data_IF_377036824625
#
_entry.id   IF_377036824625
#
_cell.length_a   1.000
_cell.length_b   1.000
_cell.length_c   1.000
_cell.angle_alpha   90.00
_cell.angle_beta   90.00
_cell.angle_gamma   90.00
#
_symmetry.space_group_name_H-M   'P 1'
#
loop_
_entity.id
_entity.type
_entity.pdbx_description
1 polymer ?
#
# COMPACT_ATOMS: atom_id res chain seq x y z
N UNK A 1 -18.48 24.50 14.52
CA UNK A 1 -17.56 25.26 13.56
C UNK A 1 -16.39 24.98 13.83
N UNK A 2 -15.50 24.54 15.01
CA UNK A 2 -14.28 24.29 14.56
C UNK A 2 -13.88 23.11 14.57
N UNK A 3 -14.65 21.98 14.50
CA UNK A 3 -14.67 20.20 14.47
C UNK A 3 -14.94 20.68 12.61
N UNK A 4 -16.09 21.06 12.57
CA UNK A 4 -16.19 21.19 10.74
C UNK A 4 -15.21 22.08 9.77
N UNK A 5 -14.86 23.02 10.20
CA UNK A 5 -13.51 23.36 9.65
C UNK A 5 -12.69 22.87 9.39
N UNK A 6 -12.38 22.00 10.62
CA UNK A 6 -10.99 21.05 10.74
C UNK A 6 -11.06 19.54 9.49
N UNK A 7 -12.55 19.09 9.62
CA UNK A 7 -13.01 18.15 8.88
C UNK A 7 -13.10 18.71 7.32
N UNK A 8 -13.50 19.69 6.66
CA UNK A 8 -13.47 20.41 5.21
C UNK A 8 -12.17 20.68 4.64
N UNK A 9 -10.81 21.01 6.03
CA UNK A 9 -9.29 20.90 5.50
C UNK A 9 -9.30 19.97 5.62
N UNK A 10 -9.36 18.81 6.23
CA UNK A 10 -8.60 17.54 5.94
C UNK A 10 -8.99 16.92 4.30
N UNK A 11 -10.26 17.00 4.41
CA UNK A 11 -11.06 16.35 3.07
C UNK A 11 -10.49 17.53 1.82
N UNK A 12 -10.51 18.40 1.72
CA UNK A 12 -9.62 19.85 0.33
C UNK A 12 -8.11 18.89 0.79
N UNK A 13 -7.08 18.94 1.32
CA UNK A 13 -6.18 18.25 1.55
C UNK A 13 -6.14 16.96 1.33
N UNK A 14 -6.58 15.64 1.41
CA UNK A 14 -7.14 14.58 0.61
C UNK A 14 -7.40 14.73 -0.96
N UNK A 15 -8.14 15.55 -1.03
CA UNK A 15 -8.44 15.99 -2.54
C UNK A 15 -7.57 15.87 -3.36
N UNK A 16 -6.83 17.13 -3.06
CA UNK A 16 -5.31 17.86 -3.32
C UNK A 16 -3.94 17.29 -3.32
N UNK A 17 -3.79 15.61 -2.74
CA UNK A 17 -2.93 14.42 -2.26
C UNK A 17 -3.52 13.57 -3.73
N UNK A 18 -4.83 13.19 -3.79
CA UNK A 18 -5.44 12.29 -4.55
C UNK A 18 -4.73 12.88 -6.34
N UNK A 19 -5.30 14.23 -6.40
CA UNK A 19 -5.29 14.98 -7.51
C UNK A 19 -3.59 14.47 -8.33
N UNK A 20 -2.89 15.26 -7.37
CA UNK A 20 -1.10 15.37 -6.95
C UNK A 20 -0.24 14.16 -7.62
N UNK A 21 -0.86 12.83 -6.76
CA UNK A 21 -0.57 11.69 -6.90
C UNK A 21 -0.92 11.32 -8.67
N UNK A 22 -1.51 11.18 -8.93
CA UNK A 22 -2.45 10.60 -10.09
C UNK A 22 -1.73 12.08 -11.15
N UNK A 23 -1.34 13.11 -11.23
CA UNK A 23 -1.03 13.63 -12.17
C UNK A 23 0.70 14.05 -12.49
N UNK A 24 1.23 13.25 -11.34
CA UNK A 24 2.54 13.11 -11.38
C UNK A 24 2.23 11.81 -12.39
N UNK A 25 1.80 10.72 -11.97
CA UNK A 25 1.75 9.64 -12.71
C UNK A 25 1.31 9.75 -14.22
N UNK A 26 0.08 10.59 -14.60
CA UNK A 26 -0.04 11.07 -15.63
C UNK A 26 0.95 11.69 -16.64
N UNK A 27 1.47 12.70 -16.00
CA UNK A 27 2.87 13.12 -16.65
C UNK A 27 3.89 12.96 -16.81
N UNK A 28 4.40 11.63 -15.99
CA UNK A 28 5.77 10.81 -16.18
C UNK A 28 5.48 9.69 -17.72
N UNK A 29 4.48 9.09 -17.15
CA UNK A 29 3.96 8.28 -18.58
C UNK A 29 3.05 8.68 -20.38
N UNK A 30 2.95 9.98 -19.63
CA UNK A 30 2.69 10.30 -21.10
C UNK A 30 3.49 11.28 -21.65
N UNK A 31 4.72 11.46 -21.12
CA UNK A 31 5.94 11.92 -21.53
C UNK A 31 7.21 10.59 -22.49
N UNK A 32 6.53 9.68 -21.88
CA UNK A 32 7.17 8.18 -23.03
C UNK A 32 6.93 8.30 -23.89
N UNK A 33 5.28 8.95 -24.58
CA UNK A 33 4.27 8.94 -25.57
C UNK A 33 4.45 10.32 -26.72
N UNK A 34 4.19 11.29 -25.48
CA UNK A 34 3.68 12.45 -26.56
C UNK A 34 4.50 13.66 -26.03
N UNK A 35 5.12 14.61 -26.86
CA UNK A 35 5.72 15.84 -25.88
C UNK A 35 5.16 16.88 -25.42
N UNK A 36 3.07 16.67 -25.58
CA UNK A 36 2.54 17.23 -24.87
C UNK A 36 2.29 16.99 -23.74
N UNK A 37 3.21 16.53 -23.23
CA UNK A 37 2.70 15.65 -21.59
C UNK A 37 2.08 16.52 -20.13
N UNK A 38 2.51 17.99 -20.47
CA UNK A 38 2.49 18.95 -19.51
C UNK A 38 0.93 19.26 -20.00
N UNK A 39 0.36 18.98 -21.56
CA UNK A 39 -0.84 19.87 -21.42
C UNK A 39 -1.73 17.98 -21.07
N UNK A 40 -1.24 17.38 -21.09
CA UNK A 40 -2.41 16.14 -20.90
C UNK A 40 -2.07 15.73 -19.43
N UNK A 41 -1.39 16.52 -18.81
CA UNK A 41 -1.53 16.79 -17.11
C UNK A 41 -1.85 17.59 -16.14
N UNK A 42 -2.23 18.36 -17.31
CA UNK A 42 -2.87 19.90 -16.87
C UNK A 42 -4.49 19.55 -16.64
N UNK A 43 -5.12 18.85 -18.51
CA UNK A 43 -5.92 18.46 -18.54
C UNK A 43 -6.86 17.30 -17.40
N UNK A 44 -5.94 16.45 -17.43
CA UNK A 44 -6.36 15.61 -15.76
C UNK A 44 -6.69 16.28 -15.19
N UNK A 45 -5.87 17.01 -14.37
CA UNK A 45 -5.52 18.23 -12.77
C UNK A 45 -7.48 18.13 -12.99
N UNK A 46 -7.62 19.32 -14.04
CA UNK A 46 -8.32 19.91 -14.18
C UNK A 46 -9.88 18.77 -14.06
N UNK A 47 -10.16 18.12 -15.01
CA UNK A 47 -11.05 16.96 -14.75
C UNK A 47 -10.74 16.56 -13.59
N UNK A 48 -10.01 15.42 -12.86
CA UNK A 48 -9.89 15.13 -11.97
C UNK A 48 -10.65 16.00 -10.92
N UNK A 49 -9.61 17.20 -10.54
CA UNK A 49 -10.63 18.09 -9.47
C UNK A 49 -11.91 18.45 -9.50
N UNK A 50 -12.68 18.87 -10.49
CA UNK A 50 -13.98 19.05 -10.99
C UNK A 50 -14.69 17.64 -10.94
N UNK A 51 -14.21 16.58 -11.19
CA UNK A 51 -14.55 15.50 -10.54
C UNK A 51 -15.03 14.97 -9.25
N UNK A 52 -14.39 15.54 -8.41
CA UNK A 52 -14.01 15.27 -7.22
C UNK A 52 -14.93 16.14 -6.62
N UNK A 53 -14.80 17.68 -7.01
CA UNK A 53 -16.07 18.87 -6.37
C UNK A 53 -17.45 18.09 -6.83
N UNK A 54 -17.47 17.09 -7.76
CA UNK A 54 -19.01 16.87 -8.05
C UNK A 54 -19.16 15.36 -7.22
N UNK A 55 -18.21 15.22 -6.50
CA UNK A 55 -18.28 13.62 -6.00
C UNK A 55 -19.83 13.85 -4.91
N UNK A 56 -19.17 14.48 -4.32
CA UNK A 56 -20.45 14.97 -3.22
C UNK A 56 -21.54 15.07 -3.35
N UNK A 57 -22.20 15.61 -4.47
CA UNK A 57 -23.56 16.39 -4.92
C UNK A 57 -23.92 14.65 -5.53
N UNK A 58 -23.34 14.35 -6.12
CA UNK A 58 -23.55 12.97 -7.22
C UNK A 58 -24.11 11.59 -5.87
N UNK A 59 -22.73 11.77 -4.83
CA UNK A 59 -23.10 10.66 -3.70
C UNK A 59 -24.11 10.90 -3.22
N UNK A 60 -24.87 11.92 -2.56
CA UNK A 60 -25.93 12.83 -1.51
C UNK A 60 -27.34 11.94 -2.13
N UNK A 61 -26.90 11.77 -3.77
CA UNK A 61 -28.25 11.57 -4.55
C UNK A 61 -28.48 10.25 -4.49
N UNK A 62 -27.27 9.41 -4.67
CA UNK A 62 -27.82 8.26 -4.42
C UNK A 62 -28.69 7.21 -3.55
N UNK A 63 -29.73 6.76 -3.62
CA UNK A 63 -30.98 5.94 -3.13
C UNK A 63 -30.24 4.61 -2.52
N UNK A 64 -29.48 4.12 -3.40
CA UNK A 64 -28.82 2.85 -3.30
C UNK A 64 -27.50 2.73 -3.22
N UNK A 65 -26.73 2.68 -2.51
CA UNK A 65 -25.35 3.24 -2.93
C UNK A 65 -24.45 1.77 -2.78
N UNK A 66 -25.27 0.44 -2.28
CA UNK A 66 -24.90 -1.02 -2.27
C UNK A 66 -24.81 -1.26 -3.35
N UNK A 67 -25.68 -1.11 -4.16
CA UNK A 67 -25.96 -1.39 -5.58
C UNK A 67 -25.38 -0.77 -6.55
N UNK A 68 -24.86 -0.06 -6.21
CA UNK A 68 -24.02 0.80 -7.24
C UNK A 68 -22.92 0.38 -7.06
N UNK A 69 -22.17 0.03 -5.64
CA UNK A 69 -20.94 -0.40 -5.52
C UNK A 69 -21.14 -1.69 -5.82
N UNK A 70 -21.92 -2.74 -6.04
CA UNK A 70 -21.58 -3.61 -6.53
C UNK A 70 -21.46 -3.67 -8.09
N UNK A 71 -22.20 -3.23 -8.72
CA UNK A 71 -22.42 -2.79 -10.11
C UNK A 71 -21.11 -2.58 -10.67
N UNK A 72 -20.26 -1.17 -10.07
CA UNK A 72 -19.08 -0.27 -10.05
C UNK A 72 -17.87 -1.11 -9.56
N UNK A 73 -17.77 -2.19 -8.94
CA UNK A 73 -16.66 -3.19 -8.32
C UNK A 73 -16.71 -4.22 -9.32
N UNK A 74 -17.67 -4.79 -9.72
CA UNK A 74 -17.98 -5.61 -9.94
C UNK A 74 -17.10 -5.09 -11.67
N UNK A 75 -17.87 -4.38 -12.47
CA UNK A 75 -17.17 -4.41 -13.31
C UNK A 75 -15.86 -3.33 -13.05
N UNK A 76 -15.09 -3.18 -12.18
CA UNK A 76 -13.81 -2.62 -11.83
C UNK A 76 -12.95 -3.60 -12.10
N UNK A 77 -13.42 -5.14 -11.32
CA UNK A 77 -12.60 -6.06 -10.86
C UNK A 77 -12.98 -6.98 -12.12
N UNK A 78 -13.69 -7.07 -12.50
CA UNK A 78 -14.18 -7.59 -13.61
C UNK A 78 -12.91 -7.25 -15.06
N UNK A 79 -12.78 -6.09 -15.42
CA UNK A 79 -11.86 -5.15 -16.48
C UNK A 79 -10.47 -5.47 -15.70
N UNK A 80 -9.95 -5.62 -14.88
CA UNK A 80 -8.92 -5.73 -14.06
C UNK A 80 -8.53 -7.17 -14.62
N UNK A 81 -9.76 -8.47 -14.04
CA UNK A 81 -9.17 -9.54 -14.69
C UNK A 81 -8.84 -9.47 -16.00
N UNK A 82 -10.15 -8.77 -16.67
CA UNK A 82 -9.11 -8.93 -18.60
C UNK A 82 -8.41 -8.62 -18.80
N UNK A 83 -8.02 -7.27 -18.06
CA UNK A 83 -6.40 -7.00 -18.66
C UNK A 83 -5.11 -7.36 -17.88
N UNK A 84 -5.59 -8.43 -17.12
CA UNK A 84 -4.08 -9.45 -16.44
C UNK A 84 -4.22 -10.38 -17.45
N UNK A 85 -5.25 -11.28 -18.02
CA UNK A 85 -5.23 -12.04 -19.11
C UNK A 85 -4.70 -11.84 -20.12
N UNK A 86 -5.20 -9.93 -20.51
CA UNK A 86 -5.02 -9.54 -22.31
C UNK A 86 -3.17 -9.59 -22.23
N UNK A 87 -2.65 -8.98 -21.21
CA UNK A 87 -1.58 -8.65 -21.13
C UNK A 87 -0.47 -9.82 -20.80
N UNK A 88 0.82 -10.46 -21.75
CA UNK A 88 1.81 -11.02 -21.36
C UNK A 88 2.51 -10.70 -20.33
N UNK A 89 2.46 -11.55 -19.31
CA UNK A 89 3.77 -10.90 -17.93
C UNK A 89 5.22 -10.52 -18.74
N UNK A 90 5.19 -11.53 -19.96
CA UNK A 90 6.64 -11.22 -20.01
C UNK A 90 7.58 -10.20 -20.47
N UNK A 91 6.43 -9.10 -21.46
CA UNK A 91 6.56 -8.26 -21.97
C UNK A 91 6.70 -7.13 -21.13
N UNK A 92 6.52 -7.23 -19.62
CA UNK A 92 5.85 -6.07 -19.08
C UNK A 92 7.58 -5.43 -18.64
N UNK A 93 7.91 -4.08 -18.61
CA UNK A 93 8.79 -3.78 -18.06
C UNK A 93 9.21 -3.03 -16.61
N UNK A 94 8.32 -4.28 -15.88
CA UNK A 94 7.61 -4.03 -14.60
C UNK A 94 8.24 -5.74 -14.08
N UNK A 95 9.19 -5.76 -13.04
CA UNK A 95 9.54 -7.49 -12.46
C UNK A 95 8.91 -7.68 -11.33
N UNK A 96 8.03 -7.06 -10.51
CA UNK A 96 7.19 -7.24 -9.30
C UNK A 96 6.63 -8.55 -9.34
N UNK A 97 5.90 -8.86 -10.00
CA UNK A 97 5.17 -9.96 -10.65
C UNK A 97 6.44 -11.27 -10.56
N UNK A 98 7.59 -10.91 -11.40
CA UNK A 98 8.38 -12.15 -11.60
C UNK A 98 8.89 -12.29 -10.21
N UNK A 99 9.41 -11.49 -9.36
CA UNK A 99 9.94 -11.29 -7.95
C UNK A 99 9.46 -11.90 -6.75
N UNK A 100 8.22 -12.41 -7.56
CA UNK A 100 6.95 -13.25 -6.54
C UNK A 100 7.01 -14.22 -7.15
N UNK A 101 6.72 -14.81 -8.32
CA UNK A 101 6.78 -15.91 -9.14
C UNK A 101 7.82 -16.92 -8.98
N UNK A 102 8.99 -16.40 -9.07
CA UNK A 102 10.63 -17.48 -9.54
C UNK A 102 11.04 -17.63 -7.83
N UNK A 103 10.46 -16.58 -6.98
CA UNK A 103 10.72 -17.24 -5.47
C UNK A 103 9.71 -18.17 -5.15
N UNK A 104 8.70 -17.75 -5.48
CA UNK A 104 7.99 -19.49 -5.18
C UNK A 104 8.15 -20.10 -5.84
N UNK A 105 8.74 -20.43 -7.30
CA UNK A 105 9.41 -21.38 -8.05
C UNK A 105 10.50 -22.35 -7.29
N UNK A 106 11.23 -21.19 -6.97
CA UNK A 106 12.89 -21.41 -5.88
C UNK A 106 12.63 -22.06 -4.92
N UNK A 107 11.35 -21.76 -4.18
CA UNK A 107 11.25 -22.14 -3.15
C UNK A 107 10.71 -23.77 -2.91
N UNK A 108 9.58 -23.89 -3.67
CA UNK A 108 8.90 -24.89 -4.42
C UNK A 108 9.65 -26.05 -4.66
N UNK A 109 10.85 -25.59 -5.58
CA UNK A 109 11.94 -26.80 -5.91
C UNK A 109 13.31 -26.97 -5.09
N UNK A 110 13.10 -26.27 -4.00
CA UNK A 110 14.07 -26.79 -3.04
C UNK A 110 15.22 -25.88 -3.58
N UNK A 111 15.25 -24.90 -4.34
CA UNK A 111 16.32 -23.89 -4.84
C UNK A 111 16.16 -22.36 -3.37
N UNK A 112 17.36 -21.63 -3.40
CA UNK A 112 17.08 -21.16 -2.54
C UNK A 112 16.37 -19.73 -3.15
N UNK A 113 15.29 -19.14 -2.64
CA UNK A 113 14.22 -18.26 -3.02
C UNK A 113 15.21 -16.62 -3.63
N UNK A 114 15.66 -16.35 -2.59
CA UNK A 114 16.30 -14.94 -2.72
C UNK A 114 17.26 -15.03 -3.56
N UNK A 115 17.87 -15.95 -3.99
CA UNK A 115 18.96 -15.78 -4.93
C UNK A 115 18.09 -16.59 -6.27
N UNK A 116 16.88 -16.06 -7.00
CA UNK A 116 16.22 -16.16 -8.00
C UNK A 116 15.96 -14.83 -8.49
N UNK A 117 16.20 -14.80 -10.12
CA UNK A 117 16.39 -13.64 -10.50
C UNK A 117 14.90 -13.42 -11.17
N UNK A 118 14.50 -12.43 -11.27
CA UNK A 118 13.31 -12.04 -11.91
C UNK A 118 13.80 -12.16 -13.74
N UNK A 119 12.47 -12.01 -14.70
CA UNK A 119 12.53 -12.04 -16.30
C UNK A 119 13.20 -10.80 -16.67
N UNK A 120 13.50 -9.72 -15.68
CA UNK A 120 14.27 -8.69 -16.48
C UNK A 120 16.29 -8.74 -15.53
N UNK A 121 16.36 -9.92 -14.68
CA UNK A 121 17.42 -10.10 -14.42
C UNK A 121 18.18 -9.39 -12.63
N UNK A 122 16.75 -8.53 -12.15
CA UNK A 122 16.62 -8.35 -11.04
C UNK A 122 16.83 -9.07 -9.84
N UNK A 123 16.34 -9.04 -8.43
CA UNK A 123 15.79 -10.05 -7.53
C UNK A 123 14.52 -8.90 -6.88
N UNK A 124 14.05 -10.21 -6.17
CA UNK A 124 12.98 -9.99 -5.24
C UNK A 124 13.38 -9.89 -4.31
N UNK A 125 12.27 -8.22 -3.77
CA UNK A 125 12.48 -7.48 -2.91
C UNK A 125 11.19 -7.81 -1.13
N UNK A 126 10.17 -8.11 -1.77
CA UNK A 126 9.20 -8.45 -0.96
C UNK A 126 9.72 -9.58 0.25
N UNK A 127 9.30 -9.62 1.73
CA UNK A 127 9.68 -10.33 2.77
C UNK A 127 9.21 -11.56 3.08
N UNK A 128 9.37 -12.90 3.77
CA UNK A 128 9.06 -14.08 3.34
C UNK A 128 7.36 -14.49 3.75
N UNK A 129 6.30 -13.60 4.47
CA UNK A 129 4.90 -13.24 4.57
C UNK A 129 4.17 -12.71 3.15
N UNK A 130 5.04 -11.41 2.75
CA UNK A 130 4.41 -11.76 1.49
C UNK A 130 4.43 -12.19 0.29
N UNK A 131 5.79 -13.20 0.20
CA UNK A 131 5.86 -14.07 -0.56
C UNK A 131 5.04 -15.22 -0.72
N UNK A 132 5.25 -15.99 0.84
CA UNK A 132 3.77 -16.88 1.45
C UNK A 132 2.08 -16.57 0.92
N UNK A 133 2.08 -15.21 0.95
CA UNK A 133 0.60 -14.74 0.78
C UNK A 133 0.59 -14.88 -0.74
N UNK A 134 1.36 -14.86 -1.44
CA UNK A 134 0.74 -15.48 -3.00
C UNK A 134 0.89 -16.66 -3.52
N UNK A 135 1.37 -17.66 -2.52
CA UNK A 135 0.93 -19.24 -2.82
C UNK A 135 -0.74 -19.19 -3.51
N UNK A 136 -1.54 -19.17 -2.88
CA UNK A 136 -2.65 -19.14 -3.62
C UNK A 136 -2.80 -18.79 -4.53
N UNK A 137 -2.25 -17.28 -4.95
CA UNK A 137 -2.38 -17.18 -6.67
C UNK A 137 -1.46 -17.23 -7.48
N UNK A 138 0.06 -17.88 -6.88
CA UNK A 138 0.91 -18.58 -8.09
C UNK A 138 0.21 -19.81 -7.97
N UNK A 139 -0.65 -20.59 -7.28
CA UNK A 139 -1.51 -21.96 -7.80
C UNK A 139 -1.98 -21.97 -8.65
N UNK A 140 -3.04 -20.52 -8.67
CA UNK A 140 -3.75 -20.35 -10.23
C UNK A 140 -2.83 -19.97 -11.52
N UNK A 141 -1.76 -19.84 -11.33
CA UNK A 141 -0.89 -19.34 -12.20
C UNK A 141 -0.86 -17.57 -12.42
N UNK A 142 -1.87 -16.89 -11.30
CA UNK A 142 -1.43 -15.58 -11.72
C UNK A 142 -1.37 -14.82 -10.65
N UNK A 143 -0.37 -14.40 -9.87
CA UNK A 143 0.30 -13.90 -8.35
C UNK A 143 -0.18 -12.43 -8.83
N UNK A 144 -0.87 -11.72 -9.54
CA UNK A 144 -1.15 -10.35 -9.92
C UNK A 144 -2.62 -10.21 -9.39
N UNK A 145 -3.31 -11.65 -9.18
CA UNK A 145 -4.69 -11.65 -9.00
C UNK A 145 -5.32 -11.02 -7.46
N UNK A 146 -3.93 -11.05 -6.98
CA UNK A 146 -4.13 -10.84 -5.70
C UNK A 146 -4.15 -8.83 -5.19
N UNK A 147 -4.06 -8.25 -6.08
CA UNK A 147 -4.48 -7.27 -5.82
C UNK A 147 -6.26 -7.08 -6.05
N UNK A 148 -6.75 -7.26 -7.25
CA UNK A 148 -8.51 -7.66 -7.26
C UNK A 148 -8.86 -8.14 -5.90
N UNK A 149 -8.36 -9.28 -5.36
CA UNK A 149 -8.96 -10.05 -3.84
C UNK A 149 -8.94 -8.87 -2.81
N UNK A 150 -7.93 -8.14 -2.65
CA UNK A 150 -7.13 -7.27 -1.85
C UNK A 150 -8.15 -5.78 -1.94
N UNK A 151 -8.01 -5.68 -3.16
CA UNK A 151 -9.50 -4.57 -3.20
C UNK A 151 -10.71 -5.04 -2.69
N UNK A 152 -11.29 -6.37 -3.33
CA UNK A 152 -12.31 -6.50 -3.06
C UNK A 152 -12.73 -6.64 -1.45
N UNK A 153 -11.39 -7.49 -0.93
CA UNK A 153 -11.88 -7.18 0.66
C UNK A 153 -11.44 -5.60 1.47
N UNK A 154 -10.72 -4.70 0.73
CA UNK A 154 -10.90 -3.51 1.09
C UNK A 154 -12.42 -2.77 1.35
N UNK A 155 -13.09 -2.74 0.31
CA UNK A 155 -14.21 -2.57 -0.63
C UNK A 155 -15.35 -3.21 0.86
N UNK A 156 -14.90 -4.23 0.80
CA UNK A 156 -16.22 -4.92 1.98
C UNK A 156 -15.78 -4.41 3.34
N UNK A 157 -14.88 -4.64 3.92
CA UNK A 157 -14.32 -3.79 5.12
C UNK A 157 -15.05 -2.76 5.42
N UNK A 158 -14.54 -1.47 4.03
CA UNK A 158 -15.63 0.05 4.30
C UNK A 158 -16.98 -0.10 4.43
N UNK A 159 -17.49 -0.87 3.85
CA UNK A 159 -19.29 -1.08 3.89
C UNK A 159 -19.52 -1.87 5.39
N UNK A 160 -18.22 -2.69 5.88
CA UNK A 160 -18.76 -2.94 7.33
C UNK A 160 -18.30 -2.04 8.21
N UNK A 161 -17.26 -1.32 8.11
CA UNK A 161 -16.54 -0.22 8.89
C UNK A 161 -17.33 1.10 8.58
N UNK A 162 -17.66 1.95 8.12
CA UNK A 162 -18.02 2.91 7.35
C UNK A 162 -19.67 3.56 6.44
N UNK A 163 -19.76 2.16 6.31
CA UNK A 163 -21.17 2.19 5.63
C UNK A 163 -20.97 2.03 3.90
N UNK A 164 -21.60 1.72 2.95
CA UNK A 164 -21.76 1.65 1.52
C UNK A 164 -21.48 2.88 0.86
N UNK A 165 -21.90 3.72 0.92
CA UNK A 165 -22.00 5.21 0.33
C UNK A 165 -19.81 5.81 0.60
N UNK A 166 -19.51 5.29 1.88
CA UNK A 166 -17.75 5.72 2.11
C UNK A 166 -17.07 4.93 0.87
N UNK A 167 -17.80 3.50 0.94
CA UNK A 167 -16.91 2.28 0.03
C UNK A 167 -17.20 3.02 -1.55
N UNK A 168 -18.29 3.27 -1.28
CA UNK A 168 -18.39 3.58 -2.98
C UNK A 168 -17.74 4.95 -3.46
N UNK A 169 -17.38 5.49 -2.79
CA UNK A 169 -16.54 6.91 -2.64
C UNK A 169 -15.28 6.38 -3.13
N UNK A 170 -14.83 5.23 -2.45
CA UNK A 170 -13.28 4.83 -2.56
C UNK A 170 -13.41 3.77 -4.07
N UNK A 171 -14.59 3.24 -4.08
CA UNK A 171 -14.27 2.41 -5.10
C UNK A 171 -13.99 3.16 -6.60
N UNK A 172 -15.06 4.31 -6.70
CA UNK A 172 -14.68 5.59 -7.76
C UNK A 172 -13.46 5.98 -7.91
N UNK A 173 -12.95 6.38 -6.58
CA UNK A 173 -11.35 7.21 -6.37
C UNK A 173 -10.48 6.28 -6.68
N UNK A 174 -10.42 4.71 -6.65
CA UNK A 174 -9.51 4.15 -7.39
C UNK A 174 -9.87 3.43 -8.78
N UNK A 175 -11.12 3.47 -9.35
CA UNK A 175 -11.39 3.39 -10.32
C UNK A 175 -11.05 4.12 -10.96
N UNK A 176 -10.99 5.62 -11.30
CA UNK A 176 -10.73 6.98 -11.75
C UNK A 176 -9.36 6.93 -11.42
N UNK A 177 -8.57 6.56 -10.80
CA UNK A 177 -6.93 6.67 -10.67
C UNK A 177 -6.22 6.07 -11.74
N UNK A 178 -5.34 6.58 -12.60
CA UNK A 178 -4.48 5.83 -13.43
C UNK A 178 -3.66 5.25 -13.24
N UNK A 179 -3.32 5.24 -11.95
CA UNK A 179 -2.19 4.83 -11.25
C UNK A 179 -2.41 3.46 -10.51
N UNK A 180 -3.83 3.06 -10.08
CA UNK A 180 -4.65 2.36 -9.92
C UNK A 180 -4.30 0.72 -11.01
N UNK A 181 -4.47 1.46 -12.25
CA UNK A 181 -5.38 0.49 -13.64
C UNK A 181 -3.52 0.06 -13.95
N UNK A 182 -3.00 0.70 -13.73
CA UNK A 182 -1.25 0.30 -14.09
C UNK A 182 -0.97 -0.48 -12.86
N UNK A 183 -0.75 -0.30 -11.74
CA UNK A 183 -0.56 -1.11 -10.88
C UNK A 183 -1.17 -2.82 -11.24
N UNK A 184 -2.51 -2.55 -11.68
CA UNK A 184 -3.18 -3.91 -11.88
C UNK A 184 -2.95 -4.51 -13.21
N UNK A 185 -2.53 -3.84 -14.33
CA UNK A 185 -1.39 -4.14 -15.31
C UNK A 185 -0.24 -4.50 -15.39
N UNK A 186 0.18 -3.96 -14.52
CA UNK A 186 1.86 -4.53 -14.56
C UNK A 186 1.96 -5.35 -13.20
N UNK A 187 0.55 -5.66 -12.66
CA UNK A 187 0.64 -6.82 -11.61
C UNK A 187 1.30 -6.29 -9.93
N UNK A 188 1.90 -5.73 -9.98
CA UNK A 188 2.42 -4.72 -9.07
C UNK A 188 1.78 -5.02 -7.72
N UNK A 189 2.13 -5.41 -6.79
CA UNK A 189 2.18 -5.64 -5.45
C UNK A 189 2.36 -4.40 -4.19
N UNK A 190 2.72 -3.14 -4.75
CA UNK A 190 3.24 -1.70 -3.63
C UNK A 190 2.03 -1.71 -3.08
N UNK A 191 0.78 -1.58 -3.96
CA UNK A 191 -0.52 -0.56 -3.75
C UNK A 191 -1.47 -1.95 -2.78
N UNK A 192 -1.43 -3.40 -3.20
CA UNK A 192 -1.59 -4.28 -2.73
C UNK A 192 -1.85 -4.48 -1.11
N UNK A 193 -0.32 -3.83 -1.03
CA UNK A 193 0.64 -4.11 0.62
C UNK A 193 0.27 -3.08 1.60
N UNK A 194 -0.58 -1.97 0.69
CA UNK A 194 -0.64 -0.82 1.52
C UNK A 194 -2.22 -0.97 1.61
N UNK A 195 -3.34 -1.43 1.03
CA UNK A 195 -4.29 -1.48 0.90
C UNK A 195 -4.43 -2.95 2.11
N UNK A 196 -3.74 -3.60 2.29
CA UNK A 196 -3.74 -5.13 3.13
C UNK A 196 -3.70 -4.46 4.52
N UNK A 197 -2.69 -3.23 4.69
CA UNK A 197 -2.18 -3.00 6.20
C UNK A 197 -3.71 -1.98 6.34
N UNK A 198 -4.30 -1.35 5.72
CA UNK A 198 -5.44 -0.14 5.75
C UNK A 198 -6.54 -1.02 6.32
N UNK A 199 -6.99 -2.49 5.75
CA UNK A 199 -7.67 -3.19 6.07
C UNK A 199 -7.76 -4.06 7.62
N UNK A 200 -6.58 -4.26 7.68
CA UNK A 200 -6.35 -4.75 9.02
C UNK A 200 -6.14 -3.59 9.77
N UNK A 201 -6.03 -2.41 9.35
CA UNK A 201 -5.91 -1.42 10.93
C UNK A 201 -7.34 -0.64 11.16
N UNK A 202 -7.80 -0.69 9.84
CA UNK A 202 -9.37 -0.14 10.04
C UNK A 202 -10.39 -1.53 10.58
N UNK A 203 -9.87 -2.81 10.67
CA UNK A 203 -11.04 -3.57 10.97
C UNK A 203 -10.55 -3.53 12.95
N UNK A 204 -9.13 -3.89 12.98
CA UNK A 204 -8.83 -3.52 14.00
C UNK A 204 -9.85 -2.51 15.26
N UNK A 205 -9.46 -1.49 14.46
CA UNK A 205 -10.17 -0.50 14.87
C UNK A 205 -11.60 -0.30 15.17
N UNK A 206 -11.91 -1.00 14.28
CA UNK A 206 -13.81 -1.29 13.94
C UNK A 206 -14.15 -2.30 15.15
N UNK A 207 -13.31 -2.59 15.60
CA UNK A 207 -13.59 -4.29 16.92
C UNK A 207 -13.07 -3.77 18.11
N UNK A 208 -12.79 -2.28 17.98
CA UNK A 208 -12.02 -1.77 19.37
C UNK A 208 -10.98 -2.63 19.89
N UNK A 209 -9.90 -2.67 19.42
CA UNK A 209 -9.18 -4.05 19.91
C UNK A 209 -7.69 -2.75 19.98
N UNK A 210 -7.66 -2.71 21.23
CA UNK A 210 -6.61 -1.67 22.18
C UNK A 210 -5.27 -1.77 22.32
N UNK A 211 -4.19 -1.51 21.91
CA UNK A 211 -2.95 -1.84 21.30
C UNK A 211 -2.14 -2.34 23.01
N UNK A 212 -3.22 -1.42 24.46
CA UNK A 212 -2.50 -1.28 25.68
C UNK A 212 -3.48 -2.92 26.36
N UNK A 213 -4.21 -2.99 25.54
CA UNK A 213 -5.29 -4.29 26.29
C UNK A 213 -4.91 -5.39 25.60
N UNK A 214 -4.15 -5.26 24.24
CA UNK A 214 -3.87 -6.67 23.13
C UNK A 214 -2.41 -6.55 22.69
N UNK A 215 -1.65 -6.21 23.42
CA UNK A 215 0.36 -5.55 23.00
C UNK A 215 0.65 -6.59 22.31
N UNK A 216 0.00 -8.18 22.67
CA UNK A 216 0.67 -9.63 21.98
C UNK A 216 0.42 -9.63 20.79
N UNK A 217 -0.85 -9.57 20.47
CA UNK A 217 -1.58 -9.74 19.59
C UNK A 217 -1.24 -9.26 18.41
N UNK A 218 -1.53 -7.77 18.76
CA UNK A 218 -1.27 -6.64 17.69
C UNK A 218 0.18 -6.86 17.57
N UNK A 219 0.82 -6.89 18.57
CA UNK A 219 2.61 -7.22 18.41
C UNK A 219 2.71 -8.18 17.04
N UNK A 220 2.70 -9.30 17.68
CA UNK A 220 2.78 -10.13 16.20
C UNK A 220 1.79 -10.20 14.89
N UNK A 221 0.68 -9.33 14.71
CA UNK A 221 0.38 -8.73 13.48
C UNK A 221 1.60 -7.49 13.21
N UNK A 222 2.06 -6.79 13.52
CA UNK A 222 2.72 -5.62 13.19
C UNK A 222 3.92 -7.17 12.50
N UNK A 223 4.36 -7.21 13.48
CA UNK A 223 5.71 -8.16 13.33
C UNK A 223 5.40 -8.92 11.81
N UNK A 224 4.24 -9.54 11.77
CA UNK A 224 3.92 -10.42 10.15
C UNK A 224 3.69 -9.36 9.41
N UNK A 225 3.55 -8.42 9.25
CA UNK A 225 2.89 -6.81 8.51
C UNK A 225 4.25 -6.44 7.72
N UNK A 226 5.35 -6.49 9.15
CA UNK A 226 6.66 -5.52 8.53
C UNK A 226 7.11 -6.69 7.91
N UNK A 227 7.18 -8.09 7.80
CA UNK A 227 7.83 -9.13 6.95
C UNK A 227 7.03 -9.25 5.63
N UNK A 228 5.75 -8.44 5.48
CA UNK A 228 5.40 -8.51 3.71
C UNK A 228 6.38 -7.04 3.25
N UNK A 229 6.57 -6.31 3.56
CA UNK A 229 7.20 -5.36 3.16
C UNK A 229 7.58 -4.00 4.45
N UNK A 230 9.08 -3.61 4.36
CA UNK A 230 9.16 -2.56 5.75
C UNK A 230 8.44 -1.01 5.29
N UNK A 231 7.84 -0.57 4.22
CA UNK A 231 7.36 0.27 4.47
C UNK A 231 6.08 0.47 4.83
N UNK A 232 5.38 -0.74 5.55
CA UNK A 232 4.53 -1.32 6.12
C UNK A 232 4.57 -0.30 7.77
N UNK A 233 5.88 -0.23 8.23
CA UNK A 233 5.83 0.48 9.41
C UNK A 233 5.43 1.98 9.55
N UNK A 234 5.32 2.61 8.35
CA UNK A 234 4.74 4.18 7.90
C UNK A 234 3.29 4.31 8.98
N UNK A 235 2.71 3.49 8.10
CA UNK A 235 1.26 3.26 8.34
C UNK A 235 0.72 2.90 9.59
N UNK A 236 1.82 2.03 10.10
CA UNK A 236 1.47 0.96 11.69
C UNK A 236 1.83 1.99 12.03
N UNK A 237 3.31 2.90 12.31
CA UNK A 237 3.68 3.97 13.56
C UNK A 237 2.32 5.10 13.54
N UNK A 238 1.64 5.09 12.10
CA UNK A 238 0.54 6.67 12.24
C UNK A 238 -0.67 6.29 13.63
N UNK A 239 -0.79 4.79 12.69
CA UNK A 239 -2.00 4.23 13.07
C UNK A 239 -1.99 3.63 14.70
N UNK A 240 -0.68 3.07 15.16
CA UNK A 240 -0.70 3.24 17.03
C UNK A 240 0.35 4.01 17.60
N UNK A 241 1.18 4.56 16.78
CA UNK A 241 1.79 5.43 17.88
C UNK A 241 1.50 6.45 18.97
N UNK A 242 1.04 6.91 18.98
CA UNK A 242 0.09 7.93 19.78
C UNK A 242 -0.63 6.99 20.86
N UNK A 243 -1.03 5.39 20.44
CA UNK A 243 -1.25 4.48 21.90
C UNK A 243 -0.29 3.85 22.46
N UNK A 244 1.03 3.88 22.30
CA UNK A 244 2.60 2.90 21.75
C UNK A 244 3.03 4.22 23.25
N UNK A 245 2.69 5.72 22.64
CA UNK A 245 3.88 6.55 23.63
C UNK A 245 2.58 6.47 25.10
N UNK A 246 1.17 6.19 25.19
CA UNK A 246 0.66 6.31 26.24
C UNK A 246 0.74 5.18 27.10
N UNK A 247 1.15 4.05 26.30
CA UNK A 247 1.32 2.63 27.08
C UNK A 247 3.06 3.23 28.46
N UNK A 248 2.49 2.47 29.38
CA UNK A 248 3.90 2.12 30.52
C UNK A 248 4.95 0.95 29.64
N UNK A 249 6.06 2.33 29.89
CA UNK A 249 7.21 1.30 29.65
C UNK A 249 7.86 0.21 29.18
N UNK A 250 6.96 -0.49 30.40
CA UNK A 250 7.11 -1.80 30.37
C UNK A 250 6.28 -2.72 29.56
N UNK A 251 5.57 -2.09 28.75
CA UNK A 251 4.51 -2.59 27.50
C UNK A 251 4.59 -2.01 26.63
N UNK A 252 5.83 -1.13 26.41
CA UNK A 252 6.34 -0.78 25.02
C UNK A 252 6.97 -1.43 25.12
N UNK A 253 8.44 -1.93 25.65
CA UNK A 253 9.46 -2.85 25.73
C UNK A 253 8.68 -4.21 25.47
N UNK A 254 7.31 -4.83 25.77
CA UNK A 254 7.58 -6.06 25.38
C UNK A 254 6.70 -6.02 24.20
N UNK A 255 5.95 -4.90 23.26
CA UNK A 255 4.96 -4.68 22.11
C UNK A 255 6.66 -4.82 21.35
N UNK A 256 7.45 -4.31 21.77
CA UNK A 256 9.14 -3.63 20.68
C UNK A 256 9.16 -5.34 20.72
N UNK A 257 9.61 -6.02 21.38
CA UNK A 257 10.14 -7.44 21.79
C UNK A 257 9.12 -8.36 20.86
N UNK A 258 8.19 -8.52 20.93
CA UNK A 258 7.04 -8.77 20.20
C UNK A 258 7.30 -8.99 18.88
N UNK A 259 6.94 -7.65 18.15
CA UNK A 259 7.58 -7.03 16.88
C UNK A 259 8.54 -7.79 16.30
N UNK A 260 9.56 -7.51 17.06
CA UNK A 260 11.07 -7.96 15.98
C UNK A 260 10.52 -9.73 16.27
N UNK A 261 10.68 -10.15 17.23
CA UNK A 261 10.81 -11.33 17.63
C UNK A 261 9.43 -11.98 16.50
N UNK A 262 8.34 -11.82 16.41
CA UNK A 262 7.43 -12.22 15.03
C UNK A 262 8.34 -11.97 13.90
N UNK A 263 9.19 -10.49 13.51
CA UNK A 263 9.36 -10.81 12.14
C UNK A 263 10.69 -11.42 12.30
N UNK A 264 11.51 -11.75 13.25
CA UNK A 264 12.82 -12.37 13.03
C UNK A 264 12.75 -14.12 12.57
N UNK A 265 11.05 -14.32 13.47
CA UNK A 265 10.83 -16.08 13.47
C UNK A 265 10.26 -15.79 11.55
N UNK A 266 9.90 -14.89 10.97
CA UNK A 266 9.40 -15.62 9.30
C UNK A 266 10.63 -15.40 8.47
N UNK A 267 11.86 -14.55 8.97
CA UNK A 267 13.46 -14.69 8.31
C UNK A 267 13.75 -16.05 8.33
N UNK A 268 14.24 -16.97 9.70
CA UNK A 268 14.87 -17.75 10.08
C UNK A 268 14.62 -19.16 9.24
N UNK A 269 13.45 -19.67 8.70
CA UNK A 269 13.57 -20.31 7.94
C UNK A 269 15.22 -19.92 6.91
N UNK A 270 14.78 -18.66 5.99
CA UNK A 270 15.52 -18.69 4.94
C UNK A 270 16.74 -18.16 5.29
N UNK A 271 17.38 -17.69 6.29
CA UNK A 271 18.51 -18.03 7.53
C UNK A 271 19.16 -19.00 7.73
N UNK A 272 18.17 -20.59 7.84
CA UNK A 272 18.96 -21.25 7.86
C UNK A 272 19.43 -22.26 7.16
N UNK A 273 18.46 -21.61 5.71
CA UNK A 273 18.56 -22.05 4.72
C UNK A 273 20.17 -21.73 4.01
N UNK A 274 20.09 -20.26 3.65
CA UNK A 274 21.30 -19.75 2.82
C UNK A 274 21.26 -18.23 3.86
N UNK A 275 21.85 -18.05 4.92
CA UNK A 275 22.07 -16.85 5.95
C UNK A 275 22.37 -15.90 4.88
N UNK A 276 23.94 -15.97 4.11
CA UNK A 276 24.63 -15.46 4.01
C UNK A 276 23.70 -14.77 2.53
N UNK A 277 23.11 -15.21 1.30
CA UNK A 277 22.36 -14.25 0.25
C UNK A 277 21.08 -13.63 1.30
N UNK A 278 20.56 -13.90 2.10
CA UNK A 278 19.66 -13.02 2.18
C UNK A 278 20.25 -12.14 3.43
N UNK A 279 21.10 -11.77 4.10
CA UNK A 279 21.66 -10.72 5.07
C UNK A 279 22.75 -10.12 4.45
N UNK A 280 23.73 -10.75 3.40
CA UNK A 280 24.72 -10.07 3.03
C UNK A 280 25.03 -9.90 1.78
N UNK A 281 24.04 -10.31 0.88
CA UNK A 281 24.16 -10.32 -0.76
C UNK A 281 23.87 -8.85 -0.82
N UNK A 282 24.46 -8.60 -2.48
CA UNK A 282 24.64 -7.14 -2.73
C UNK A 282 22.99 -6.20 -2.87
N UNK A 283 21.86 -7.24 -3.57
CA UNK A 283 21.01 -6.93 -4.18
C UNK A 283 19.94 -7.76 -3.18
N UNK A 284 20.25 -8.14 -1.56
CA UNK A 284 19.14 -8.38 -0.55
C UNK A 284 17.93 -7.65 -0.38
N UNK A 285 17.01 -7.94 -0.06
CA UNK A 285 15.31 -7.26 -0.11
C UNK A 285 15.54 -6.51 0.82
N UNK A 286 16.30 -6.29 2.10
CA UNK A 286 16.57 -4.87 2.97
C UNK A 286 16.99 -3.76 1.72
N UNK A 287 18.15 -4.20 1.06
CA UNK A 287 19.21 -3.33 0.72
C UNK A 287 17.71 -3.04 -0.83
N UNK A 288 17.37 -4.17 -1.03
CA UNK A 288 16.39 -3.34 -1.96
C UNK A 288 15.59 -2.36 -2.30
N UNK A 289 14.82 -2.44 -0.63
CA UNK A 289 14.00 -1.76 -0.47
C UNK A 289 14.27 -0.54 0.42
N UNK A 290 15.44 -0.46 0.55
CA UNK A 290 15.90 0.72 0.89
C UNK A 290 17.04 1.83 -0.03
N UNK A 291 17.08 1.18 -1.10
CA UNK A 291 17.85 1.15 -2.24
C UNK A 291 17.50 2.72 -2.62
N UNK A 292 16.36 2.94 -2.58
CA UNK A 292 15.48 3.94 -3.70
C UNK A 292 15.21 5.70 -2.68
N UNK A 293 15.91 5.25 -1.48
CA UNK A 293 16.15 7.19 -0.80
C UNK A 293 17.15 6.91 0.19
N UNK A 294 17.64 8.49 0.58
CA UNK A 294 18.37 8.22 1.96
C UNK A 294 17.56 7.84 2.72
N UNK A 295 18.89 7.33 3.70
CA UNK A 295 18.39 6.94 5.10
C UNK A 295 18.11 7.89 6.00
N UNK A 296 18.69 8.95 5.89
CA UNK A 296 18.61 9.88 6.77
C UNK A 296 17.08 10.62 6.13
N UNK A 297 16.99 10.62 4.75
CA UNK A 297 15.50 11.33 4.40
C UNK A 297 14.01 10.74 4.85
N UNK A 298 14.90 8.65 5.19
CA UNK A 298 13.14 8.04 5.40
C UNK A 298 13.37 8.43 6.87
N UNK A 299 14.12 7.98 7.96
CA UNK A 299 14.52 8.51 9.09
C UNK A 299 13.54 9.89 9.61
N UNK A 300 13.59 10.69 8.74
CA UNK A 300 13.33 12.03 8.50
C UNK A 300 11.66 11.84 8.73
N UNK A 301 11.57 11.34 7.50
CA UNK A 301 9.56 11.21 7.48
C UNK A 301 8.97 10.51 8.28
N UNK A 302 9.70 8.94 8.79
CA UNK A 302 9.42 8.29 10.13
C UNK A 302 8.88 9.44 11.03
N UNK A 303 10.06 9.89 11.31
CA UNK A 303 10.19 10.70 12.71
C UNK A 303 8.81 12.08 12.33
N UNK A 304 8.38 12.52 11.38
CA UNK A 304 7.61 13.40 10.71
C UNK A 304 6.15 12.69 11.42
N UNK A 305 6.28 11.36 11.10
CA UNK A 305 4.83 10.90 10.68
C UNK A 305 4.64 10.40 12.23
N UNK A 306 5.42 9.82 13.06
CA UNK A 306 4.97 9.75 14.41
C UNK A 306 4.60 10.79 14.97
N UNK A 307 5.24 11.91 14.72
CA UNK A 307 5.42 13.37 15.21
C UNK A 307 4.00 13.79 14.81
N UNK A 308 3.33 13.71 13.31
CA UNK A 308 1.99 14.25 13.05
C UNK A 308 0.87 13.10 14.08
N UNK A 309 1.07 11.93 14.08
CA UNK A 309 0.25 10.71 14.71
C UNK A 309 -0.04 11.11 15.85
N UNK A 310 1.39 11.69 16.79
CA UNK A 310 0.90 12.44 18.02
C UNK A 310 0.39 13.56 18.27
N UNK A 311 1.09 14.54 17.32
CA UNK A 311 -0.09 15.76 17.88
C UNK A 311 -1.72 15.62 17.14
N UNK A 312 -2.13 14.38 16.32
CA UNK A 312 -3.55 14.26 16.37
C UNK A 312 -4.21 13.72 16.89
N UNK A 313 -3.52 13.51 18.41
CA UNK A 313 -3.64 12.46 19.51
C UNK A 313 -4.63 11.18 18.67
N UNK A 314 -4.43 10.48 17.45
CA UNK A 314 -5.19 9.50 16.94
C UNK A 314 -6.25 9.40 16.35
N UNK A 315 -6.91 10.82 16.45
CA UNK A 315 -8.16 11.09 15.14
C UNK A 315 -7.99 10.79 13.91
N UNK A 316 -9.13 9.41 14.09
CA UNK A 316 -9.15 8.79 12.59
C UNK A 316 -8.74 9.11 11.30
N UNK A 317 -9.50 10.46 10.82
CA UNK A 317 -9.27 11.03 9.88
C UNK A 317 -7.90 11.40 9.35
N UNK A 318 -7.48 12.31 10.74
CA UNK A 318 -6.37 13.14 10.67
C UNK A 318 -4.99 11.51 10.03
N UNK A 319 -5.19 10.30 10.64
CA UNK A 319 -4.31 9.34 10.60
C UNK A 319 -4.37 9.00 9.23
N UNK A 320 -5.51 8.91 8.65
CA UNK A 320 -5.21 8.34 7.11
C UNK A 320 -4.80 9.95 5.98
N UNK A 321 -4.86 11.23 6.19
CA UNK A 321 -4.64 12.01 5.76
C UNK A 321 -2.54 12.29 5.80
N UNK A 322 -2.41 11.94 7.31
CA UNK A 322 -1.18 12.06 7.41
C UNK A 322 -0.78 10.93 7.01
N UNK A 323 -1.24 9.52 6.76
CA UNK A 323 -0.26 8.40 6.10
C UNK A 323 0.11 8.83 4.74
N UNK A 324 -1.20 9.10 4.11
CA UNK A 324 -1.63 9.82 2.33
C UNK A 324 -0.67 10.35 1.98
N UNK A 325 -0.40 11.95 3.54
CA UNK A 325 0.84 13.20 3.34
C UNK A 325 1.70 11.94 3.36
N UNK A 326 2.67 11.80 3.81
CA UNK A 326 3.84 10.60 3.82
C UNK A 326 4.35 9.92 2.75
N UNK A 327 3.12 8.30 2.60
CA UNK A 327 3.35 8.28 1.45
C UNK A 327 3.50 8.41 0.06
N UNK A 328 2.72 10.27 -0.17
CA UNK A 328 3.02 11.12 -1.46
C UNK A 328 4.08 11.35 -1.51
N UNK A 329 4.72 11.98 -0.43
CA UNK A 329 6.40 12.55 -0.65
C UNK A 329 6.99 11.47 -0.59
N UNK A 330 7.36 10.57 -0.39
CA UNK A 330 7.99 9.28 -0.60
C UNK A 330 7.93 8.87 -1.81
N UNK A 331 6.78 9.30 -2.27
CA UNK A 331 6.60 9.00 -3.79
C UNK A 331 6.75 10.35 -5.02
N UNK A 332 7.20 11.23 -4.22
CA UNK A 332 7.53 12.53 -5.06
C UNK A 332 8.52 12.40 -5.48
N UNK A 333 9.51 12.10 -3.60
CA UNK A 333 10.95 12.31 -3.54
C UNK A 333 11.43 11.23 -4.85
N UNK A 334 11.19 10.14 -4.78
CA UNK A 334 11.27 9.00 -5.75
C UNK A 334 11.08 9.38 -7.17
N UNK A 335 10.09 9.58 -7.14
CA UNK A 335 9.41 10.61 -9.20
C UNK A 335 10.78 11.41 -8.88
N UNK A 336 11.05 12.27 -8.46
CA UNK A 336 12.10 13.29 -8.62
C UNK A 336 13.46 12.85 -8.77
N UNK A 337 13.98 11.75 -7.98
CA UNK A 337 15.26 11.11 -7.87
C UNK A 337 15.34 10.22 -9.34
N UNK A 338 14.31 10.53 -10.10
CA UNK A 338 13.97 9.58 -11.11
C UNK A 338 14.29 9.75 -12.20
N UNK A 339 13.88 11.51 -12.07
CA UNK A 339 13.88 12.28 -13.22
C UNK A 339 15.05 12.83 -14.18
N UNK A 340 16.27 12.21 -13.00
CA UNK A 340 17.69 13.23 -12.99
C UNK A 340 18.87 12.34 -13.47
N UNK A 341 17.86 11.07 -13.94
CA UNK A 341 18.65 9.60 -14.07
C UNK A 341 17.71 9.17 -15.43
#
# INVERSE_FOLDING_TARGET
MRAESKDIRARQLAMALYVLINVLFVDKYSARMTEWHAIVSCIYAICAGGALWLLDRVIEKIQKPILWLGIIAGLWLGVGVAIQYAIDPITLQVDRWSAIHHFLDGMLAGVYPYGQQTHLGGYGSPLPVWQILHLPFYAIGNVGLSILVVLGGLLYTLVKTRGAKQALIVCMLLGAAPACWYEIAVRSDLITNIMLVAILVEWLKYKQIELAKNTISIGVLCGLVLSTRLVAVIPLAVAYGYEFIKMGWKKQIVFVLIVASSFAVTLLPFILWEGSTLLWFEYNPFVLQTRQGSITVMILWAVLAIGWAIYTKGEKRMRVISTGLILTTLVVMAFVGKMGT
#
